data_IF_165496770236
#
_entry.id   IF_165496770236
#
_cell.length_a   1.000
_cell.length_b   1.000
_cell.length_c   1.000
_cell.angle_alpha   90.00
_cell.angle_beta   90.00
_cell.angle_gamma   90.00
#
_symmetry.space_group_name_H-M   'P 1'
#
loop_
_entity.id
_entity.type
_entity.pdbx_description
1 polymer ?
#
# COMPACT_ATOMS: atom_id res chain seq x y z
N UNK A 1 5.11 -18.24 12.02
CA UNK A 1 4.36 -17.04 12.13
C UNK A 1 4.23 -17.06 10.83
N UNK A 2 2.94 -16.99 10.13
CA UNK A 2 2.48 -16.52 8.61
C UNK A 2 2.49 -15.27 8.26
N UNK A 3 2.90 -14.59 7.07
CA UNK A 3 2.63 -13.43 6.90
C UNK A 3 2.05 -13.33 5.26
N UNK A 4 1.32 -12.15 5.18
CA UNK A 4 0.46 -11.68 4.16
C UNK A 4 0.94 -10.22 3.79
N UNK A 5 1.48 -9.78 2.78
CA UNK A 5 2.18 -8.73 2.77
C UNK A 5 1.16 -7.58 1.45
N UNK A 6 0.15 -8.81 1.31
CA UNK A 6 -0.46 -8.20 0.08
C UNK A 6 -2.16 -7.84 -0.37
N UNK A 7 -2.63 -7.78 0.94
CA UNK A 7 -4.27 -7.32 1.44
C UNK A 7 -4.66 -6.48 0.45
N UNK A 8 -5.42 -6.33 -0.61
CA UNK A 8 -5.64 -5.25 -1.54
C UNK A 8 -6.76 -4.12 -0.52
N UNK A 9 -6.41 -3.13 -0.32
CA UNK A 9 -7.38 -1.92 -0.03
C UNK A 9 -7.65 -0.87 -0.69
N UNK A 10 -8.74 -0.52 -0.54
CA UNK A 10 -8.99 1.14 -0.99
C UNK A 10 -9.71 1.85 -0.01
N UNK A 11 -10.00 2.90 -0.14
CA UNK A 11 -10.54 4.13 0.30
C UNK A 11 -12.14 3.94 0.40
N UNK A 12 -12.50 3.23 -1.04
CA UNK A 12 -13.99 2.65 -0.76
C UNK A 12 -14.11 1.80 0.06
N UNK A 13 -13.79 1.02 0.39
CA UNK A 13 -13.48 -0.29 1.08
C UNK A 13 -14.39 -0.09 2.91
N UNK A 14 -15.41 -0.66 2.76
CA UNK A 14 -16.11 -0.71 3.82
C UNK A 14 -15.80 -0.92 5.45
N UNK A 15 -15.65 -0.66 6.39
CA UNK A 15 -15.00 -1.28 7.42
C UNK A 15 -14.97 -2.51 8.05
N UNK A 16 -16.92 -2.93 7.76
CA UNK A 16 -17.23 -4.36 7.83
C UNK A 16 -16.28 -5.37 7.24
N UNK A 17 -16.16 -4.95 6.01
CA UNK A 17 -15.81 -5.82 4.95
C UNK A 17 -13.96 -5.80 5.27
N UNK A 18 -13.44 -4.88 5.44
CA UNK A 18 -12.14 -4.96 5.78
C UNK A 18 -11.97 -5.93 7.39
N UNK A 19 -12.61 -5.41 8.13
CA UNK A 19 -13.05 -6.56 9.60
C UNK A 19 -13.20 -8.21 8.96
N UNK A 20 -13.99 -8.16 8.18
CA UNK A 20 -14.15 -9.79 7.80
C UNK A 20 -12.85 -10.44 6.79
N UNK A 21 -12.38 -9.65 6.51
CA UNK A 21 -11.20 -9.69 5.67
C UNK A 21 -10.28 -10.24 6.81
N UNK A 22 -10.09 -9.56 7.72
CA UNK A 22 -8.85 -10.11 8.56
C UNK A 22 -9.51 -10.68 9.65
N UNK A 23 -10.22 -11.16 9.77
CA UNK A 23 -10.86 -12.41 10.27
C UNK A 23 -10.68 -13.15 9.94
N UNK A 24 -11.12 -13.24 8.67
CA UNK A 24 -10.74 -14.75 8.02
C UNK A 24 -9.02 -15.09 8.21
N UNK A 25 -8.85 -13.77 7.37
CA UNK A 25 -6.90 -14.00 7.03
C UNK A 25 -6.40 -15.17 8.74
N UNK A 26 -7.10 -14.28 9.95
CA UNK A 26 -6.69 -14.78 10.88
C UNK A 26 -7.04 -16.17 11.64
N UNK A 27 -7.69 -16.80 10.78
CA UNK A 27 -8.92 -18.06 10.83
C UNK A 27 -7.94 -19.01 9.99
N UNK A 28 -7.03 -18.59 8.90
CA UNK A 28 -6.19 -19.40 7.79
C UNK A 28 -5.00 -19.38 8.78
N UNK A 29 -4.68 -18.97 9.65
CA UNK A 29 -3.10 -18.83 10.29
C UNK A 29 -2.33 -17.32 9.96
N UNK A 30 -2.66 -16.56 9.47
CA UNK A 30 -2.14 -15.41 9.16
C UNK A 30 -2.05 -14.59 10.26
N UNK A 31 -0.78 -14.48 11.18
CA UNK A 31 -0.58 -13.59 12.13
C UNK A 31 -0.40 -11.60 11.96
N UNK A 32 0.30 -11.76 11.22
CA UNK A 32 0.49 -10.33 10.25
C UNK A 32 0.02 -10.26 9.18
N UNK A 33 -0.64 -8.88 8.56
CA UNK A 33 -1.21 -8.78 7.33
C UNK A 33 -1.06 -7.03 7.02
N UNK A 34 -0.81 -7.43 5.36
CA UNK A 34 -0.66 -5.93 5.72
C UNK A 34 -1.66 -5.28 4.52
N UNK A 35 -1.84 -4.48 4.81
CA UNK A 35 -2.94 -3.08 3.98
C UNK A 35 -2.44 -2.58 2.95
N UNK A 36 -2.52 -3.50 1.27
CA UNK A 36 -1.87 -2.48 0.27
C UNK A 36 -2.99 -1.30 -0.50
N UNK A 37 -1.92 0.01 -0.25
CA UNK A 37 -2.81 1.24 -1.21
C UNK A 37 -1.88 0.99 -2.33
N UNK A 38 -2.54 0.78 -3.15
CA UNK A 38 -1.88 1.39 -4.87
C UNK A 38 -1.97 2.50 -5.15
N UNK A 39 -0.99 3.28 -5.80
CA UNK A 39 -0.86 4.66 -6.00
C UNK A 39 -0.32 4.31 -7.11
N UNK A 40 -1.42 5.05 -8.29
CA UNK A 40 -0.72 5.02 -9.56
C UNK A 40 -1.06 6.74 -10.19
N UNK A 41 -0.24 7.18 -10.77
CA UNK A 41 -0.07 8.49 -11.89
C UNK A 41 0.73 9.57 -11.13
N UNK A 42 0.50 10.29 -11.44
CA UNK A 42 1.75 11.49 -11.00
C UNK A 42 1.46 11.42 -9.41
N UNK A 43 2.46 11.33 -8.56
CA UNK A 43 2.09 11.01 -7.08
C UNK A 43 1.92 12.80 -6.70
N UNK A 44 0.68 12.78 -5.81
CA UNK A 44 0.05 13.69 -5.20
C UNK A 44 1.07 14.73 -4.64
N UNK A 45 1.46 16.31 -5.41
CA UNK A 45 2.72 17.08 -4.53
C UNK A 45 1.04 17.66 -3.34
N UNK A 46 0.17 16.74 -2.63
CA UNK A 46 -1.27 17.50 -1.90
C UNK A 46 -0.33 17.55 -0.59
N UNK A 47 -0.33 18.32 0.30
CA UNK A 47 0.42 18.99 1.10
C UNK A 47 1.19 18.14 2.26
N UNK A 48 2.50 18.31 2.75
CA UNK A 48 3.25 17.76 3.59
C UNK A 48 1.95 18.04 5.08
N UNK A 49 2.06 16.66 5.90
CA UNK A 49 2.40 15.63 5.74
C UNK A 49 1.63 14.89 4.79
N UNK A 50 2.14 13.39 4.38
CA UNK A 50 1.14 12.80 4.20
C UNK A 50 0.25 11.54 4.99
N UNK A 51 -0.63 12.03 4.55
CA UNK A 51 -2.04 11.72 5.78
C UNK A 51 -2.25 10.33 4.97
N UNK A 52 -1.86 9.13 5.84
CA UNK A 52 -1.97 7.34 5.37
C UNK A 52 -3.79 7.70 5.60
N UNK A 53 -4.74 7.32 4.63
CA UNK A 53 -5.54 6.49 4.48
C UNK A 53 -6.30 5.40 5.01
N UNK A 54 -5.11 4.36 5.23
CA UNK A 54 -5.98 2.87 5.91
C UNK A 54 -6.09 3.25 7.18
N UNK A 55 -7.14 2.88 7.55
CA UNK A 55 -7.51 2.27 8.61
C UNK A 55 -6.15 1.91 10.26
N UNK A 56 -6.32 2.13 11.14
CA UNK A 56 -5.33 1.96 11.92
C UNK A 56 -6.06 1.02 12.93
N UNK A 57 -6.30 -0.49 12.93
CA UNK A 57 -7.56 -1.59 12.98
C UNK A 57 -6.62 -1.80 14.52
N UNK A 58 -5.35 -1.90 14.71
CA UNK A 58 -4.21 -2.62 15.74
C UNK A 58 -3.58 -1.65 16.47
N UNK A 59 -3.40 -1.91 17.94
CA UNK A 59 -2.55 -0.99 18.10
C UNK A 59 -0.59 -0.52 17.38
N UNK A 60 0.19 0.47 17.33
CA UNK A 60 0.95 0.58 16.55
C UNK A 60 1.90 -0.63 16.96
N UNK A 61 2.56 -1.16 16.59
CA UNK A 61 3.35 -2.41 16.72
C UNK A 61 4.46 -1.96 16.82
N UNK A 62 5.49 -2.28 17.96
CA UNK A 62 6.69 -1.84 18.26
C UNK A 62 7.62 -1.83 16.54
N UNK A 63 8.57 -0.92 16.30
CA UNK A 63 9.47 -1.55 15.38
C UNK A 63 10.41 -2.25 15.40
N UNK A 64 10.15 -3.25 14.63
CA UNK A 64 11.01 -4.32 14.14
C UNK A 64 12.34 -4.53 14.98
N UNK A 65 12.77 -5.32 15.83
CA UNK A 65 13.90 -5.14 16.72
C UNK A 65 15.00 -5.27 15.22
N UNK A 66 15.55 -3.82 15.29
CA UNK A 66 16.99 -3.73 14.00
C UNK A 66 16.58 -2.13 13.71
N UNK A 67 15.36 -1.73 13.75
CA UNK A 67 15.33 -0.32 13.45
C UNK A 67 15.78 0.55 14.97
N UNK A 68 17.00 1.11 15.23
CA UNK A 68 17.43 2.39 15.83
C UNK A 68 16.40 3.56 15.81
N UNK A 69 15.20 3.79 16.36
CA UNK A 69 14.51 4.69 16.68
C UNK A 69 14.61 4.88 18.23
N UNK A 70 15.28 6.21 18.57
CA UNK A 70 14.95 6.63 20.02
C UNK A 70 13.46 6.32 20.48
N UNK A 71 13.37 5.59 21.47
CA UNK A 71 12.37 5.66 22.19
C UNK A 71 11.91 7.25 23.06
N UNK A 72 10.96 7.76 23.34
CA UNK A 72 10.72 8.19 24.45
C UNK A 72 10.45 7.51 25.33
N UNK A 73 11.00 7.75 26.34
CA UNK A 73 10.78 6.82 27.89
C UNK A 73 9.56 7.18 28.69
N UNK A 74 8.45 6.44 28.55
CA UNK A 74 7.13 6.58 29.36
C UNK A 74 8.15 5.81 30.69
N UNK A 75 7.96 6.85 31.57
CA UNK A 75 8.32 6.30 33.14
C UNK A 75 7.32 5.41 33.47
N UNK A 76 7.23 4.14 33.99
CA UNK A 76 6.61 3.45 34.66
C UNK A 76 6.19 3.90 36.04
N UNK A 77 4.92 3.67 36.63
CA UNK A 77 5.03 4.07 38.24
C UNK A 77 3.90 2.40 38.58
N UNK A 78 4.40 1.71 38.89
CA UNK A 78 4.05 0.22 39.77
C UNK A 78 4.24 0.20 41.35
N UNK A 79 3.82 -0.53 41.98
CA UNK A 79 1.94 -1.52 41.80
C UNK A 79 1.56 -0.69 43.15
N UNK A 80 0.05 -1.22 43.33
CA UNK A 80 -0.23 -1.84 45.11
C UNK A 80 -1.11 -3.03 44.64
N UNK A 81 -1.46 -3.97 45.83
CA UNK A 81 -1.94 -5.10 45.61
C UNK A 81 -3.16 -4.99 46.81
N UNK A 82 -4.73 -5.60 46.15
CA UNK A 82 -5.38 -6.22 46.97
C UNK A 82 -6.06 -7.35 46.67
N UNK A 83 -5.98 -8.02 46.73
CA UNK A 83 -7.11 -9.06 47.53
C UNK A 83 -8.27 -9.23 46.87
N UNK A 84 -8.76 -10.53 46.33
CA UNK A 84 -9.91 -11.46 46.53
C UNK A 84 -11.29 -11.05 46.30
N UNK A 85 -11.71 -11.61 45.59
CA UNK A 85 -12.92 -12.39 45.30
C UNK A 85 -13.26 -13.17 43.99
N UNK A 86 -13.73 -14.37 44.05
CA UNK A 86 -13.94 -15.44 43.34
C UNK A 86 -15.53 -15.17 42.83
N UNK A 87 -15.58 -14.54 41.26
CA UNK A 87 -16.67 -15.10 40.96
C UNK A 87 -16.87 -15.97 39.60
N UNK A 88 -17.06 -16.73 39.60
CA UNK A 88 -17.24 -17.81 38.49
C UNK A 88 -18.17 -17.21 37.58
N UNK A 89 -17.60 -16.62 36.54
CA UNK A 89 -18.88 -16.18 35.45
C UNK A 89 -17.81 -16.96 34.32
N UNK A 90 -18.67 -17.86 33.67
CA UNK A 90 -18.42 -18.88 32.20
C UNK A 90 -17.91 -17.47 31.11
N UNK A 91 -16.91 -17.33 30.76
CA UNK A 91 -16.19 -16.95 29.47
C UNK A 91 -16.65 -17.10 28.73
N UNK A 92 -17.61 -15.90 28.02
CA UNK A 92 -18.02 -15.57 26.92
C UNK A 92 -17.19 -16.08 25.73
N UNK A 93 -17.45 -16.27 24.83
CA UNK A 93 -16.36 -16.36 23.34
C UNK A 93 -16.34 -15.38 23.33
N UNK A 94 -14.65 -14.48 23.19
CA UNK A 94 -14.26 -13.66 22.85
C UNK A 94 -13.74 -13.65 21.62
N UNK A 95 -14.25 -12.84 20.70
CA UNK A 95 -13.93 -13.04 19.00
C UNK A 95 -12.54 -13.23 19.16
N UNK A 96 -11.82 -13.90 18.27
CA UNK A 96 -10.08 -14.28 17.82
C UNK A 96 -9.71 -13.42 17.52
N UNK A 97 -8.67 -13.01 18.34
CA UNK A 97 -8.24 -11.33 18.29
C UNK A 97 -8.00 -11.50 16.86
N UNK A 98 -8.01 -10.50 16.25
CA UNK A 98 -7.42 -9.59 14.86
C UNK A 98 -5.86 -9.91 14.38
N UNK A 99 -5.69 -10.29 13.58
CA UNK A 99 -4.35 -10.40 13.11
C UNK A 99 -3.51 -8.65 13.24
N UNK A 100 -2.42 -8.72 13.42
CA UNK A 100 -1.59 -7.46 13.45
C UNK A 100 -1.70 -7.26 11.51
N UNK A 101 -2.01 -5.76 12.56
CA UNK A 101 -2.14 -4.70 10.68
C UNK A 101 -0.96 -3.79 10.54
N UNK A 102 -0.38 -4.23 9.17
CA UNK A 102 0.51 -3.43 8.82
C UNK A 102 0.26 -2.62 7.48
N UNK A 103 0.75 -1.02 7.35
CA UNK A 103 0.18 -0.23 6.46
C UNK A 103 1.08 -0.20 5.22
N UNK A 104 0.81 -0.52 3.94
CA UNK A 104 2.05 -0.79 3.28
C UNK A 104 1.52 0.34 1.90
N UNK A 105 2.18 0.95 1.08
CA UNK A 105 2.01 1.53 -0.08
C UNK A 105 2.65 0.53 -1.17
N UNK A 106 2.07 0.58 -2.39
CA UNK A 106 2.66 0.19 -3.43
C UNK A 106 2.39 1.47 -4.57
N UNK A 107 3.76 1.57 -4.87
CA UNK A 107 4.06 2.64 -5.60
C UNK A 107 4.35 2.71 -6.79
N UNK A 108 3.53 3.00 -8.34
CA UNK A 108 3.56 2.43 -9.91
C UNK A 108 4.39 3.14 -10.37
N UNK A 109 5.95 3.39 -10.59
CA UNK A 109 6.72 4.05 -11.37
C UNK A 109 6.68 3.97 -12.85
N UNK A 110 5.97 5.15 -13.27
CA UNK A 110 5.84 5.43 -14.39
C UNK A 110 7.62 6.11 -14.95
N UNK A 111 7.55 7.56 -14.16
CA UNK A 111 8.70 8.19 -14.04
C UNK A 111 9.39 8.53 -13.36
N UNK A 112 10.85 8.21 -13.00
CA UNK A 112 11.29 8.28 -11.80
C UNK A 112 11.88 9.61 -11.15
N UNK A 113 11.92 10.66 -11.94
CA UNK A 113 12.08 11.56 -11.79
C UNK A 113 11.02 12.27 -10.90
N UNK A 114 9.67 12.14 -11.02
CA UNK A 114 8.35 12.19 -10.08
C UNK A 114 8.67 11.95 -8.65
N UNK A 115 9.08 10.24 -8.74
CA UNK A 115 8.80 9.82 -7.32
C UNK A 115 9.78 9.98 -6.53
N UNK A 116 11.15 9.87 -6.40
CA UNK A 116 12.59 10.05 -6.19
C UNK A 116 12.16 11.14 -5.18
N UNK A 117 11.82 12.09 -5.50
CA UNK A 117 11.86 13.61 -3.78
C UNK A 117 10.81 13.07 -3.10
N UNK A 118 9.38 12.21 -3.26
CA UNK A 118 8.59 11.86 -2.59
C UNK A 118 8.90 9.98 -1.86
N UNK A 119 9.56 9.77 -1.98
CA UNK A 119 10.07 8.71 -1.47
C UNK A 119 10.11 8.22 -0.16
N UNK A 120 10.75 9.99 0.98
CA UNK A 120 11.14 9.50 1.85
C UNK A 120 9.78 9.86 2.77
N UNK A 121 9.13 10.58 2.02
CA UNK A 121 7.72 11.29 2.62
C UNK A 121 6.76 9.18 3.25
N UNK A 122 6.48 9.14 1.79
CA UNK A 122 6.15 7.50 1.80
C UNK A 122 6.48 6.90 3.31
N UNK A 123 8.29 6.51 2.74
CA UNK A 123 8.64 5.88 3.85
C UNK A 123 8.48 6.71 5.56
N UNK A 124 7.96 7.51 5.60
CA UNK A 124 7.67 8.01 7.10
C UNK A 124 6.20 7.25 7.26
N UNK A 125 5.21 7.95 5.99
CA UNK A 125 3.84 7.91 6.65
C UNK A 125 3.50 6.01 6.47
N UNK A 126 4.36 5.16 5.79
CA UNK A 126 3.29 3.72 5.51
C UNK A 126 4.43 2.44 6.60
N UNK A 127 4.49 1.37 7.11
CA UNK A 127 5.34 0.36 7.54
C UNK A 127 6.21 0.04 6.64
N UNK A 128 5.29 -0.52 5.40
CA UNK A 128 6.16 -1.64 3.95
C UNK A 128 5.73 -0.36 2.95
N UNK A 129 7.14 -0.23 2.12
CA UNK A 129 6.83 0.33 0.94
C UNK A 129 7.30 -0.46 -0.16
N UNK A 130 6.35 -0.59 -1.23
CA UNK A 130 6.90 -1.19 -2.22
C UNK A 130 6.59 -0.40 -3.61
N UNK A 131 7.79 -0.56 -4.73
CA UNK A 131 7.64 -0.05 -5.85
C UNK A 131 7.58 -0.98 -7.15
N UNK A 132 6.51 -0.50 -7.64
CA UNK A 132 5.69 -1.32 -8.81
C UNK A 132 6.60 -0.67 -10.70
N UNK A 133 7.98 -1.06 -10.97
CA UNK A 133 8.12 -0.45 -11.97
C UNK A 133 7.24 -0.90 -13.39
N UNK A 134 6.93 0.16 -14.18
CA UNK A 134 6.12 -0.32 -15.23
C UNK A 134 6.86 0.10 -16.47
N UNK A 135 8.14 0.57 -16.64
CA UNK A 135 9.09 0.38 -17.70
C UNK A 135 10.49 0.09 -17.42
N UNK A 136 11.53 -0.10 -18.19
CA UNK A 136 12.98 -0.22 -17.70
C UNK A 136 13.88 0.42 -17.53
N UNK A 137 13.46 1.78 -17.14
CA UNK A 137 13.97 2.66 -16.96
C UNK A 137 13.29 2.77 -15.28
N UNK A 138 12.56 2.96 -15.57
CA UNK A 138 11.26 2.32 -14.10
C UNK A 138 11.98 1.25 -12.90
N UNK A 139 12.42 0.05 -13.57
CA UNK A 139 13.21 -1.03 -13.06
C UNK A 139 14.26 -0.71 -12.58
N UNK A 140 15.27 -0.12 -13.64
CA UNK A 140 16.65 -0.05 -13.47
C UNK A 140 16.75 1.24 -11.93
N UNK A 141 16.48 1.99 -12.31
CA UNK A 141 16.30 3.55 -11.38
C UNK A 141 15.50 2.58 -9.65
N UNK A 142 14.83 2.01 -9.81
CA UNK A 142 14.03 1.00 -8.24
C UNK A 142 15.44 0.13 -7.93
N UNK A 143 16.16 -0.42 -8.54
CA UNK A 143 16.99 -1.62 -8.63
C UNK A 143 18.40 -0.91 -8.18
N UNK A 144 18.99 0.43 -8.52
CA UNK A 144 20.05 0.88 -8.43
C UNK A 144 20.23 2.39 -7.85
N UNK A 145 19.36 3.13 -7.94
CA UNK A 145 19.35 4.79 -8.28
C UNK A 145 18.38 5.31 -7.03
N UNK A 146 17.80 4.30 -6.24
CA UNK A 146 16.68 4.85 -5.09
C UNK A 146 17.81 5.22 -3.70
N UNK A 147 17.44 6.23 -3.15
CA UNK A 147 18.58 6.58 -2.09
C UNK A 147 18.47 5.58 -0.91
N UNK A 148 17.15 5.20 -0.29
CA UNK A 148 17.23 3.85 0.45
C UNK A 148 16.48 3.11 -0.28
N UNK A 149 17.02 1.96 -0.12
CA UNK A 149 16.37 0.60 -0.81
C UNK A 149 15.07 -0.13 -0.07
N UNK A 150 13.79 0.24 -1.51
CA UNK A 150 13.09 0.03 -1.07
C UNK A 150 12.90 -1.50 -0.56
N UNK A 151 11.90 -1.47 0.56
CA UNK A 151 11.46 -3.42 0.91
C UNK A 151 11.34 -4.06 -0.04
N UNK A 152 10.39 -3.46 -0.62
CA UNK A 152 9.77 -4.92 -1.81
C UNK A 152 9.74 -3.67 -3.18
N UNK A 153 10.25 -4.33 -4.07
CA UNK A 153 10.26 -4.40 -5.84
C UNK A 153 8.72 -5.16 -6.42
N UNK A 154 7.51 -4.61 -6.64
CA UNK A 154 6.68 -5.24 -6.82
C UNK A 154 7.05 -5.67 -8.36
N UNK A 155 6.33 -6.57 -9.04
CA UNK A 155 6.08 -7.02 -10.18
C UNK A 155 4.94 -7.61 -10.68
N UNK A 156 4.16 -6.69 -11.74
CA UNK A 156 2.93 -6.90 -11.97
C UNK A 156 3.24 -8.77 -12.79
N UNK A 157 2.88 -9.32 -12.39
CA UNK A 157 2.57 -10.63 -13.36
C UNK A 157 1.56 -11.08 -14.09
N UNK A 158 0.35 -10.35 -13.77
CA UNK A 158 -0.81 -10.52 -14.24
C UNK A 158 -1.04 -10.32 -15.79
N UNK A 159 0.00 -9.63 -16.44
CA UNK A 159 0.37 -9.81 -17.92
C UNK A 159 1.54 -9.84 -17.83
N UNK A 160 2.21 -9.82 -19.29
CA UNK A 160 3.81 -9.76 -19.58
C UNK A 160 3.79 -8.18 -19.11
N UNK A 161 5.18 -8.60 -18.96
CA UNK A 161 5.61 -7.00 -18.40
C UNK A 161 6.69 -6.84 -19.83
N UNK A 162 6.48 -5.52 -19.81
CA UNK A 162 6.26 -4.28 -20.85
C UNK A 162 7.86 -4.06 -20.90
N UNK A 163 8.71 -4.84 -20.24
CA UNK A 163 10.34 -4.64 -20.04
C UNK A 163 10.78 -5.81 -19.19
N UNK A 164 12.21 -5.73 -19.39
CA UNK A 164 12.92 -7.12 -19.11
C UNK A 164 13.73 -7.15 -17.77
N UNK A 165 13.25 -8.17 -17.13
CA UNK A 165 14.04 -7.95 -15.71
C UNK A 165 15.70 -8.39 -16.44
N UNK A 166 16.57 -7.12 -15.94
CA UNK A 166 18.13 -7.68 -15.83
C UNK A 166 18.59 -8.48 -15.17
N UNK A 167 19.37 -9.66 -15.44
CA UNK A 167 19.62 -10.15 -13.67
C UNK A 167 20.52 -9.71 -12.87
N UNK A 168 21.59 -8.90 -13.41
CA UNK A 168 22.57 -7.73 -12.70
C UNK A 168 21.93 -7.30 -12.30
N UNK A 169 20.97 -6.38 -12.86
CA UNK A 169 20.16 -4.96 -12.22
C UNK A 169 19.53 -6.04 -10.68
N UNK A 170 18.73 -7.00 -10.77
CA UNK A 170 17.91 -7.69 -10.03
C UNK A 170 18.42 -7.72 -8.73
N UNK A 171 19.70 -8.37 -8.56
CA UNK A 171 20.88 -8.70 -7.99
C UNK A 171 21.28 -7.96 -7.30
N UNK A 172 21.55 -7.19 -7.97
CA UNK A 172 22.35 -5.83 -7.26
C UNK A 172 21.22 -5.13 -6.36
N UNK A 173 20.02 -5.31 -6.57
CA UNK A 173 19.23 -4.81 -5.68
C UNK A 173 18.71 -5.56 -4.51
N UNK A 174 19.11 -7.44 -4.52
CA UNK A 174 18.86 -7.78 -3.13
C UNK A 174 20.16 -7.74 -2.73
N UNK A 175 21.32 -7.75 -3.04
CA UNK A 175 22.34 -7.37 -2.42
C UNK A 175 22.00 -6.10 -1.42
N UNK A 176 21.52 -5.08 -2.19
CA UNK A 176 21.14 -3.88 -1.08
C UNK A 176 20.36 -4.12 -0.85
N UNK A 177 19.72 -5.11 -0.24
CA UNK A 177 18.19 -5.51 0.79
C UNK A 177 17.05 -5.49 0.81
N UNK A 178 17.04 -5.04 -1.24
CA UNK A 178 15.40 -5.05 -1.50
C UNK A 178 15.25 -6.72 -1.66
N UNK A 179 14.32 -6.75 -1.85
CA UNK A 179 12.87 -8.59 -2.07
C UNK A 179 11.97 -8.09 -3.15
N UNK A 180 12.26 -9.31 -3.92
CA UNK A 180 10.88 -8.98 -4.72
C UNK A 180 9.79 -9.94 -4.74
N UNK A 181 8.42 -9.62 -5.15
CA UNK A 181 7.18 -9.95 -5.17
C UNK A 181 6.56 -10.08 -6.17
N UNK A 182 5.62 -10.84 -6.11
CA UNK A 182 5.03 -11.45 -7.57
C UNK A 182 3.62 -10.96 -7.35
N UNK A 183 3.09 -9.95 -7.79
CA UNK A 183 1.33 -10.08 -8.15
C UNK A 183 0.65 -10.72 -9.10
N UNK A 184 -0.02 -11.63 -8.93
CA UNK A 184 -0.83 -11.89 -8.98
C UNK A 184 -2.07 -11.60 -9.95
N UNK A 185 -2.82 -11.90 -10.86
CA UNK A 185 -4.33 -11.61 -10.90
C UNK A 185 -5.16 -11.79 -9.32
N UNK A 186 -5.49 -9.94 -9.24
CA UNK A 186 -6.26 -9.93 -7.92
C UNK A 186 -7.52 -9.82 -9.18
N UNK A 187 -8.42 -10.16 -8.63
CA UNK A 187 -9.79 -10.28 -9.99
C UNK A 187 -10.18 -8.47 -8.85
N UNK A 188 -10.19 -7.19 -9.46
CA UNK A 188 -10.43 -6.06 -8.64
C UNK A 188 -11.77 -5.87 -9.06
N UNK A 189 -12.94 -6.01 -8.38
CA UNK A 189 -14.48 -6.12 -8.63
C UNK A 189 -14.58 -4.61 -9.13
N UNK A 190 -15.02 -4.86 -10.13
CA UNK A 190 -15.00 -3.78 -11.03
C UNK A 190 -16.27 -3.73 -10.92
N UNK A 191 -16.50 -2.32 -10.16
CA UNK A 191 -18.10 -1.43 -10.05
C UNK A 191 -18.38 -1.33 -11.33
N UNK A 192 -19.38 -2.51 -11.98
CA UNK A 192 -20.27 -2.14 -12.99
C UNK A 192 -20.60 -0.01 -13.60
N UNK A 193 -19.81 0.15 -13.83
CA UNK A 193 -20.73 1.59 -13.94
C UNK A 193 -21.88 1.17 -15.35
N UNK A 194 -23.17 1.64 -14.92
CA UNK A 194 -24.14 1.46 -15.37
C UNK A 194 -23.45 2.74 -16.74
N UNK A 195 -23.75 2.17 -17.62
CA UNK A 195 -23.66 3.57 -18.34
C UNK A 195 -24.92 3.77 -18.73
N UNK A 196 -25.85 4.67 -18.42
CA UNK A 196 -26.77 5.65 -19.05
C UNK A 196 -26.98 6.25 -20.56
N UNK A 197 -27.64 5.87 -21.05
CA UNK A 197 -27.56 5.86 -22.88
C UNK A 197 -27.68 7.07 -23.26
N UNK A 198 -26.71 7.76 -24.13
CA UNK A 198 -26.54 8.92 -24.57
C UNK A 198 -27.97 9.48 -25.19
N UNK A 199 -27.99 11.02 -25.09
CA UNK A 199 -28.42 11.43 -26.40
C UNK A 199 -27.82 12.57 -26.62
N UNK A 200 -26.95 12.80 -27.58
CA UNK A 200 -26.08 14.21 -28.01
C UNK A 200 -26.96 14.43 -29.18
N UNK A 201 -27.13 15.74 -28.71
CA UNK A 201 -27.86 17.22 -29.65
C UNK A 201 -26.55 17.79 -29.98
N UNK A 202 -26.35 17.97 -31.14
CA UNK A 202 -25.47 18.56 -32.09
C UNK A 202 -26.43 19.85 -32.46
N UNK A 203 -25.60 20.93 -32.56
CA UNK A 203 -25.92 22.20 -32.90
C UNK A 203 -24.64 22.81 -32.40
N UNK A 204 -23.71 22.68 -33.15
CA UNK A 204 -22.32 23.62 -33.43
C UNK A 204 -22.62 24.39 -34.83
N UNK A 205 -22.79 25.89 -34.62
CA UNK A 205 -23.19 27.18 -35.13
C UNK A 205 -21.16 27.22 -36.22
N UNK A 206 -22.09 27.59 -37.45
CA UNK A 206 -21.29 28.58 -38.53
C UNK A 206 -20.97 30.04 -38.38
N UNK A 207 -19.40 30.01 -38.31
CA UNK A 207 -19.58 31.32 -38.65
C UNK A 207 -17.71 31.54 -38.51
N UNK A 208 -17.46 32.44 -39.51
CA UNK A 208 -16.04 32.62 -40.43
C UNK A 208 -15.84 32.57 -41.77
N UNK A 209 -16.36 33.23 -42.48
CA UNK A 209 -15.44 34.49 -43.02
C UNK A 209 -13.86 34.23 -43.68
N UNK A 210 -13.59 34.57 -44.85
CA UNK A 210 -12.35 35.19 -45.28
C UNK A 210 -11.61 33.89 -45.71
N UNK A 211 -11.26 34.27 -47.53
CA UNK A 211 -10.34 34.17 -48.69
C UNK A 211 -10.34 35.10 -49.43
N UNK A 212 -9.32 35.63 -49.87
CA UNK A 212 -9.07 37.03 -50.70
C UNK A 212 -8.04 36.41 -52.22
N UNK A 213 -8.20 36.94 -53.02
CA UNK A 213 -7.65 36.58 -54.01
C UNK A 213 -7.58 35.84 -54.98
N UNK A 214 -7.76 36.28 -56.37
CA UNK A 214 -7.21 36.61 -57.60
C UNK A 214 -8.08 37.45 -58.12
#
# INVERSE_FOLDING_TARGET
>A
MLYDLNIAWSPGTPAADLERTLRFAKSLGYDVVALNHIISGSIPTQPSPITNPIPQLTFPHSPYPGRSSSSPSSSSTKPATTTTTATTTTPAPTPPPLPTTLRRATLVITDPATTNYRLPDHARAYDVLALRPASDKAFAWACLATTDPPALISLDLAAPLGYHIHHRTAMAAVQRGSRFEGKGQQQQGQKRKGGDGGKKQAKKMRVDVAQVKA
#
